data_IF_145586085202
#
_entry.id   IF_145586085202
#
_cell.length_a   1.000
_cell.length_b   1.000
_cell.length_c   1.000
_cell.angle_alpha   90.00
_cell.angle_beta   90.00
_cell.angle_gamma   90.00
#
_symmetry.space_group_name_H-M   'P 1'
#
loop_
_entity.id
_entity.type
_entity.pdbx_description
1 polymer ?
#
# COMPACT_ATOMS: atom_id res chain seq x y z
N UNK A 1 -10.53 4.73 17.44
CA UNK A 1 -10.61 3.60 16.48
C UNK A 1 -12.28 3.54 16.39
N UNK A 2 -12.46 3.09 14.51
CA UNK A 2 -13.49 2.83 14.31
C UNK A 2 -13.45 1.48 13.43
N UNK A 3 -14.59 0.75 13.48
CA UNK A 3 -14.91 -0.32 12.48
C UNK A 3 -15.54 -0.24 11.77
N UNK A 4 -15.97 -0.35 10.35
CA UNK A 4 -16.57 -0.31 9.61
C UNK A 4 -16.97 -1.70 8.67
N UNK A 5 -18.26 -1.73 8.10
CA UNK A 5 -18.34 -2.80 7.33
C UNK A 5 -17.99 -2.32 5.92
N UNK A 6 -17.03 -3.06 5.08
CA UNK A 6 -17.09 -3.50 3.63
C UNK A 6 -18.19 -3.99 2.91
N UNK A 7 -18.50 -3.46 1.70
CA UNK A 7 -18.93 -4.77 0.43
C UNK A 7 -18.26 -5.85 0.29
N UNK A 8 -17.87 -7.04 0.63
CA UNK A 8 -17.65 -8.40 -0.12
C UNK A 8 -18.40 -9.04 -1.21
N UNK A 9 -18.16 -8.42 -2.19
CA UNK A 9 -18.95 -9.49 -3.40
C UNK A 9 -17.93 -11.09 -3.61
N UNK A 10 -18.58 -11.43 -4.49
CA UNK A 10 -17.67 -12.65 -5.07
C UNK A 10 -16.55 -12.45 -5.37
N UNK A 11 -15.82 -13.17 -5.26
CA UNK A 11 -14.51 -13.18 -6.08
C UNK A 11 -14.34 -12.80 -7.98
N UNK A 12 -15.58 -13.68 -8.01
CA UNK A 12 -15.53 -14.36 -9.26
C UNK A 12 -16.14 -13.21 -10.46
N UNK A 13 -17.55 -11.96 -9.43
CA UNK A 13 -17.59 -10.43 -9.88
C UNK A 13 -16.25 -9.92 -9.35
N UNK A 14 -15.16 -9.79 -8.85
CA UNK A 14 -14.24 -8.53 -8.27
C UNK A 14 -13.24 -8.97 -9.77
N UNK A 15 -13.15 -10.13 -9.97
CA UNK A 15 -12.36 -11.14 -10.85
C UNK A 15 -12.60 -9.86 -12.47
N UNK A 16 -13.80 -10.48 -12.53
CA UNK A 16 -14.77 -9.87 -14.03
C UNK A 16 -14.43 -8.35 -14.24
N UNK A 17 -15.03 -7.84 -12.69
CA UNK A 17 -14.79 -6.36 -13.07
C UNK A 17 -13.22 -5.66 -13.19
N UNK A 18 -12.21 -6.28 -12.70
CA UNK A 18 -10.61 -5.87 -13.32
C UNK A 18 -10.26 -6.64 -14.34
N UNK A 19 -10.66 -7.95 -14.79
CA UNK A 19 -10.06 -8.25 -16.27
C UNK A 19 -10.59 -7.11 -17.43
N UNK A 20 -12.88 -6.83 -17.12
CA UNK A 20 -13.18 -6.06 -18.14
C UNK A 20 -12.25 -4.63 -18.23
N UNK A 21 -12.14 -3.94 -17.59
CA UNK A 21 -11.39 -2.82 -17.07
C UNK A 21 -9.95 -2.78 -17.68
N UNK A 22 -8.87 -3.87 -17.21
CA UNK A 22 -7.63 -4.12 -17.79
C UNK A 22 -7.63 -4.03 -18.85
N UNK A 23 -8.54 -4.69 -19.87
CA UNK A 23 -7.92 -5.21 -21.31
C UNK A 23 -7.90 -3.54 -21.86
N UNK A 24 -8.71 -2.82 -21.61
CA UNK A 24 -7.99 -1.24 -22.00
C UNK A 24 -6.95 -0.37 -21.64
N UNK A 25 -6.11 -1.27 -21.03
CA UNK A 25 -5.02 -0.82 -20.13
C UNK A 25 -3.77 -1.56 -20.56
N UNK A 26 -4.02 -3.14 -20.80
CA UNK A 26 -2.76 -4.25 -21.05
C UNK A 26 -3.11 -4.89 -22.60
N UNK A 27 -1.94 -4.97 -23.17
CA UNK A 27 -2.10 -5.77 -24.73
C UNK A 27 -2.79 -7.45 -24.30
N UNK A 28 -2.81 -7.57 -22.68
CA UNK A 28 -2.92 -9.05 -22.53
C UNK A 28 -3.29 -9.31 -21.35
N UNK A 29 -4.58 -9.51 -20.49
CA UNK A 29 -5.31 -9.51 -19.20
C UNK A 29 -5.94 -10.61 -19.33
N UNK A 30 -5.66 -11.73 -18.11
CA UNK A 30 -6.28 -12.89 -17.62
C UNK A 30 -6.38 -12.39 -16.09
N UNK A 31 -7.85 -12.40 -15.79
CA UNK A 31 -8.23 -12.15 -14.31
C UNK A 31 -8.90 -14.18 -14.19
N UNK A 32 -8.55 -14.58 -12.91
CA UNK A 32 -9.11 -15.92 -12.76
C UNK A 32 -9.08 -15.89 -11.24
N UNK A 33 -9.66 -16.66 -10.60
CA UNK A 33 -9.72 -17.45 -9.41
C UNK A 33 -9.00 -18.74 -9.51
N UNK A 34 -7.77 -19.05 -8.37
CA UNK A 34 -6.63 -19.85 -8.06
C UNK A 34 -7.01 -20.27 -6.59
N UNK A 35 -6.03 -21.34 -6.43
CA UNK A 35 -5.72 -21.05 -4.86
C UNK A 35 -4.61 -20.34 -4.80
N UNK A 36 -4.20 -19.60 -3.61
CA UNK A 36 -3.57 -18.88 -3.22
C UNK A 36 -1.81 -19.78 -3.52
N UNK A 37 -1.09 -18.64 -4.45
CA UNK A 37 0.21 -19.84 -4.08
C UNK A 37 1.11 -19.72 -3.03
N UNK A 38 2.01 -20.13 -2.46
CA UNK A 38 2.75 -20.01 -1.15
C UNK A 38 3.71 -18.80 -1.35
N UNK A 39 2.58 -17.72 -0.25
CA UNK A 39 3.57 -16.70 -0.28
C UNK A 39 4.83 -16.62 0.76
N UNK A 40 5.31 -17.82 0.81
CA UNK A 40 6.93 -17.64 1.83
C UNK A 40 7.50 -17.74 0.70
N UNK A 41 7.12 -18.93 -0.30
CA UNK A 41 8.22 -19.11 -1.39
C UNK A 41 8.90 -17.52 -2.18
N UNK A 42 10.07 -18.14 -2.90
CA UNK A 42 10.40 -16.79 -3.86
C UNK A 42 9.34 -16.65 -5.23
N UNK A 43 9.17 -15.45 -5.85
CA UNK A 43 9.90 -14.32 -5.86
C UNK A 43 9.19 -13.56 -3.93
N UNK A 44 7.94 -14.08 -3.39
CA UNK A 44 7.40 -13.22 -2.73
C UNK A 44 7.77 -12.92 -1.38
N UNK A 45 8.83 -13.80 -0.89
CA UNK A 45 9.09 -13.99 0.38
C UNK A 45 8.36 -13.25 1.22
N UNK A 46 7.26 -13.67 1.33
CA UNK A 46 6.22 -12.81 2.40
C UNK A 46 6.15 -14.30 3.90
N UNK A 47 5.88 -13.34 4.65
CA UNK A 47 5.57 -14.34 6.43
C UNK A 47 4.45 -14.75 6.38
N UNK A 48 3.85 -15.15 5.26
CA UNK A 48 2.62 -15.53 5.71
C UNK A 48 2.54 -16.69 3.88
N UNK A 49 1.82 -17.50 4.40
CA UNK A 49 1.56 -18.59 2.71
C UNK A 49 0.71 -18.19 2.27
N UNK A 50 -0.31 -17.51 2.56
CA UNK A 50 -1.86 -17.03 1.88
C UNK A 50 -2.45 -16.21 2.12
N UNK A 51 -3.66 -15.53 1.50
CA UNK A 51 -4.23 -14.33 1.94
C UNK A 51 -5.41 -14.70 2.15
N UNK A 52 -6.00 -16.02 2.55
CA UNK A 52 -7.42 -16.31 2.41
C UNK A 52 -7.73 -16.28 4.16
N UNK A 53 -8.90 -15.95 4.28
CA UNK A 53 -9.31 -16.00 5.80
C UNK A 53 -9.91 -14.75 5.98
N UNK A 54 -10.49 -14.19 6.42
CA UNK A 54 -11.38 -12.81 7.11
C UNK A 54 -10.23 -11.50 7.05
N UNK A 55 -10.67 -10.98 6.07
CA UNK A 55 -9.69 -9.73 5.60
C UNK A 55 -10.12 -8.30 6.13
N UNK A 56 -9.05 -7.68 6.74
CA UNK A 56 -9.71 -6.70 7.04
C UNK A 56 -8.09 -5.66 6.81
N UNK A 57 -8.58 -4.05 6.50
CA UNK A 57 -7.76 -3.23 5.60
C UNK A 57 -7.89 -2.26 7.13
N UNK A 58 -6.72 -2.19 7.44
CA UNK A 58 -6.05 -1.56 8.59
C UNK A 58 -5.67 -0.23 8.09
N UNK A 59 -6.13 1.05 8.66
CA UNK A 59 -5.79 2.29 7.96
C UNK A 59 -5.32 3.09 9.27
N UNK A 60 -4.06 3.30 9.75
CA UNK A 60 -3.26 4.07 10.87
C UNK A 60 -2.73 5.38 10.57
N UNK A 61 -3.48 6.15 11.68
CA UNK A 61 -2.56 7.51 11.11
C UNK A 61 -3.01 8.46 10.25
N UNK A 62 -2.37 8.97 9.45
CA UNK A 62 -2.73 9.68 7.93
C UNK A 62 -1.52 10.65 7.71
N UNK A 63 -1.84 10.50 6.06
CA UNK A 63 -0.77 11.98 6.05
C UNK A 63 -0.70 13.51 6.33
N UNK A 64 -2.26 13.38 6.47
CA UNK A 64 -2.01 14.66 7.69
C UNK A 64 -0.87 14.93 8.89
N UNK A 65 -0.60 14.07 9.07
CA UNK A 65 0.52 13.67 10.20
C UNK A 65 2.04 13.72 9.57
N UNK A 66 2.04 13.33 8.46
CA UNK A 66 3.32 14.01 7.28
C UNK A 66 3.51 14.91 7.06
N UNK A 67 2.37 15.44 6.02
CA UNK A 67 2.13 16.61 5.75
C UNK A 67 1.34 17.74 6.40
N UNK A 68 1.77 19.32 5.95
CA UNK A 68 2.97 19.48 5.55
C UNK A 68 3.69 19.65 6.36
N UNK A 69 3.87 19.76 7.59
CA UNK A 69 4.99 19.48 9.10
C UNK A 69 4.29 18.04 9.18
N UNK A 70 5.69 17.44 9.69
CA UNK A 70 5.01 15.87 10.45
C UNK A 70 5.22 16.46 11.69
N UNK A 71 3.92 15.78 12.55
CA UNK A 71 3.49 15.70 13.61
C UNK A 71 4.48 14.21 14.31
N UNK A 72 5.79 14.35 14.74
CA UNK A 72 6.37 13.67 15.54
C UNK A 72 6.67 12.74 16.50
N UNK A 73 4.85 12.96 17.05
CA UNK A 73 5.09 12.24 18.62
C UNK A 73 3.73 11.06 17.90
N UNK A 74 3.82 10.88 16.82
CA UNK A 74 2.66 9.82 16.18
C UNK A 74 3.65 8.45 16.00
N UNK A 75 3.14 7.77 16.98
CA UNK A 75 3.83 6.31 17.01
C UNK A 75 3.31 5.15 17.40
N UNK A 76 3.55 4.15 16.58
CA UNK A 76 2.33 3.10 16.42
C UNK A 76 3.01 1.72 16.31
N UNK A 77 2.18 0.92 17.09
CA UNK A 77 3.03 -0.46 17.40
C UNK A 77 2.42 -1.19 15.83
N UNK A 78 2.68 -2.63 15.15
CA UNK A 78 1.81 -3.40 14.63
C UNK A 78 0.90 -4.47 15.35
N UNK A 79 1.65 -4.97 16.56
CA UNK A 79 1.32 -5.61 17.22
C UNK A 79 -0.50 -4.57 17.93
N UNK A 80 -0.77 -3.35 18.66
CA UNK A 80 -1.44 -2.84 18.73
C UNK A 80 -2.59 -3.18 17.34
N UNK A 81 -2.39 -3.23 16.61
CA UNK A 81 -3.20 -2.89 15.08
C UNK A 81 -3.48 -4.52 14.94
N UNK A 82 -2.98 -5.94 15.22
CA UNK A 82 -3.70 -7.06 15.61
C UNK A 82 -4.48 -7.30 16.84
N UNK A 83 -4.42 -6.33 17.67
CA UNK A 83 -4.62 -6.29 18.71
C UNK A 83 -6.42 -5.85 18.75
N UNK A 84 -6.24 -4.80 18.24
CA UNK A 84 -7.27 -3.61 17.64
C UNK A 84 -8.05 -4.35 16.89
N UNK A 85 -8.18 -5.31 15.73
CA UNK A 85 -8.54 -6.07 14.94
C UNK A 85 -9.15 -6.90 15.43
N UNK A 86 -8.62 -7.92 16.51
CA UNK A 86 -9.27 -8.60 17.71
C UNK A 86 -8.79 -9.73 16.90
N UNK A 87 -7.50 -10.08 15.93
CA UNK A 87 -6.75 -10.93 15.11
C UNK A 87 -5.77 -11.74 16.21
N UNK A 88 -5.80 -12.82 16.96
CA UNK A 88 -4.65 -13.45 18.13
C UNK A 88 -3.91 -14.38 16.57
N UNK A 89 -4.35 -14.95 15.42
CA UNK A 89 -3.10 -15.28 14.54
C UNK A 89 -3.55 -14.75 13.39
N UNK A 90 -2.53 -14.31 12.56
CA UNK A 90 -2.69 -13.45 11.30
C UNK A 90 -1.69 -13.09 10.68
N UNK A 91 -2.04 -12.40 9.95
CA UNK A 91 -0.28 -11.42 8.88
C UNK A 91 -1.31 -10.06 8.77
N UNK A 92 -0.02 -9.35 8.64
CA UNK A 92 -0.41 -7.89 8.30
C UNK A 92 0.72 -7.51 7.23
N UNK A 93 0.19 -7.48 5.50
CA UNK A 93 1.21 -6.82 4.79
C UNK A 93 0.88 -5.20 4.33
N UNK A 94 1.69 -4.39 3.78
CA UNK A 94 1.42 -3.17 3.01
C UNK A 94 2.24 -2.01 3.20
N UNK A 95 1.82 -0.89 3.84
CA UNK A 95 2.53 0.12 3.75
C UNK A 95 2.97 1.77 5.27
N UNK A 96 3.62 1.53 5.46
CA UNK A 96 4.35 2.43 6.28
C UNK A 96 5.14 3.78 6.26
N UNK A 97 5.02 4.33 7.06
CA UNK A 97 6.75 4.89 7.12
C UNK A 97 7.14 4.47 8.71
N UNK A 98 8.86 4.10 8.52
CA UNK A 98 9.24 3.41 9.52
C UNK A 98 9.54 4.63 10.68
N UNK A 99 9.63 3.38 11.50
CA UNK A 99 10.41 4.38 12.89
C UNK A 99 11.23 5.22 13.42
N UNK A 100 11.44 6.49 13.06
CA UNK A 100 12.25 7.43 12.51
C UNK A 100 12.72 7.74 14.35
N UNK A 101 11.88 7.39 14.98
CA UNK A 101 12.63 7.76 16.36
C UNK A 101 13.38 6.26 17.43
N UNK A 102 13.33 5.63 16.29
CA UNK A 102 14.12 4.57 16.71
C UNK A 102 15.53 4.36 15.80
N UNK A 103 15.51 4.66 14.51
CA UNK A 103 16.08 4.57 13.28
C UNK A 103 17.03 5.66 13.28
N UNK A 104 16.60 6.87 14.10
CA UNK A 104 16.78 7.89 14.13
C UNK A 104 16.94 8.81 12.31
N UNK A 105 16.27 7.90 11.53
CA UNK A 105 15.96 8.57 9.79
C UNK A 105 14.52 7.93 9.43
N UNK A 106 13.60 9.18 8.95
CA UNK A 106 12.80 9.00 8.36
C UNK A 106 12.88 7.60 7.06
N UNK A 107 11.75 7.54 6.48
CA UNK A 107 11.77 5.98 5.78
C UNK A 107 10.24 5.69 5.45
N UNK A 108 10.54 5.23 4.23
CA UNK A 108 9.34 3.90 4.02
C UNK A 108 9.11 2.89 4.62
N UNK A 109 8.60 2.03 4.67
CA UNK A 109 8.32 0.61 5.41
C UNK A 109 7.55 -0.41 4.57
N UNK A 110 8.12 -0.99 4.16
CA UNK A 110 7.27 -2.11 3.39
C UNK A 110 6.69 -3.04 5.09
N UNK A 111 5.46 -3.18 4.87
CA UNK A 111 4.85 -3.75 6.44
C UNK A 111 5.24 -5.12 5.51
N UNK A 112 5.42 -6.44 6.56
CA UNK A 112 5.45 -8.04 6.28
C UNK A 112 5.63 -8.81 7.73
N UNK A 113 4.60 -8.81 8.15
CA UNK A 113 4.58 -9.16 9.41
C UNK A 113 3.58 -10.57 9.40
N UNK A 114 3.98 -11.11 10.29
CA UNK A 114 2.64 -12.34 10.95
C UNK A 114 3.00 -12.47 12.39
N UNK A 115 1.69 -12.87 12.90
CA UNK A 115 1.95 -13.00 14.62
C UNK A 115 0.80 -14.22 14.85
N UNK A 116 1.61 -14.85 15.57
CA UNK A 116 0.31 -15.98 16.08
C UNK A 116 0.33 -15.87 17.88
N UNK A 117 -0.58 -15.67 18.68
CA UNK A 117 -0.89 -15.48 19.72
C UNK A 117 0.60 -14.63 20.77
N UNK A 118 0.72 -13.35 19.59
CA UNK A 118 1.67 -12.58 20.12
C UNK A 118 3.83 -12.91 19.75
N UNK A 119 3.54 -14.04 19.15
CA UNK A 119 5.08 -14.76 18.75
C UNK A 119 5.12 -13.89 16.74
N UNK A 120 6.36 -13.28 17.15
CA UNK A 120 6.30 -12.70 15.39
C UNK A 120 6.88 -12.74 14.57
N UNK A 121 6.78 -13.18 13.34
CA UNK A 121 7.44 -13.47 12.27
C UNK A 121 7.72 -12.23 11.51
N UNK A 122 9.00 -11.28 11.57
CA UNK A 122 9.25 -10.07 11.10
C UNK A 122 9.82 -10.37 9.86
N UNK A 123 9.70 -9.83 8.50
CA UNK A 123 9.99 -9.64 7.02
C UNK A 123 10.03 -7.93 6.74
N UNK A 124 9.42 -7.08 7.61
CA UNK A 124 9.20 -5.67 7.11
C UNK A 124 10.72 -5.24 6.64
N UNK A 125 10.39 -4.12 5.91
CA UNK A 125 11.91 -3.01 5.47
C UNK A 125 11.69 -1.94 5.60
N UNK A 126 12.74 -1.28 5.46
CA UNK A 126 12.72 0.43 5.60
C UNK A 126 13.71 0.69 4.81
N UNK A 127 12.89 1.66 4.06
CA UNK A 127 13.56 2.34 2.57
C UNK A 127 13.93 3.78 3.19
N UNK A 128 15.26 3.95 3.11
CA UNK A 128 15.58 5.84 3.38
C UNK A 128 16.29 6.05 2.04
N UNK A 129 17.08 7.05 2.68
CA UNK A 129 17.72 7.98 1.45
C UNK A 129 19.43 8.25 2.15
N UNK A 130 20.37 7.21 1.52
CA UNK A 130 21.92 7.39 2.08
C UNK A 130 22.30 9.04 0.61
N UNK A 131 22.20 10.09 1.74
CA UNK A 131 22.48 11.45 1.51
C UNK A 131 24.16 11.37 0.47
N UNK A 132 24.85 10.63 1.73
CA UNK A 132 26.40 10.77 1.21
C UNK A 132 26.51 10.21 0.01
N UNK A 133 26.34 9.41 -0.21
CA UNK A 133 25.80 8.56 -1.54
C UNK A 133 25.35 8.44 -2.57
N UNK A 134 24.08 9.32 -2.40
CA UNK A 134 23.07 9.08 -3.26
C UNK A 134 21.96 8.37 -3.83
N UNK A 135 21.54 7.33 -2.77
CA UNK A 135 21.28 6.01 -3.34
C UNK A 135 20.60 5.90 -1.67
N UNK A 136 19.68 4.82 -2.21
CA UNK A 136 18.34 4.04 -1.25
C UNK A 136 19.30 3.45 -0.43
N UNK A 137 19.24 3.54 0.71
CA UNK A 137 19.47 1.93 1.85
C UNK A 137 18.15 1.53 2.09
N UNK A 138 18.37 0.39 2.60
CA UNK A 138 17.30 -0.55 2.97
C UNK A 138 18.00 -0.99 4.22
N UNK A 139 17.27 -1.24 5.37
CA UNK A 139 16.90 -1.62 6.61
C UNK A 139 16.09 -2.95 6.87
N UNK A 140 16.68 -3.93 7.49
CA UNK A 140 15.87 -4.83 7.70
C UNK A 140 14.86 -4.28 9.20
N UNK A 141 13.96 -4.99 9.25
CA UNK A 141 13.15 -3.96 10.74
C UNK A 141 13.42 -5.18 11.76
N UNK A 142 14.00 -4.53 12.62
CA UNK A 142 14.19 -5.43 14.09
C UNK A 142 12.97 -5.23 15.18
N UNK A 143 12.18 -4.52 14.81
CA UNK A 143 10.82 -4.46 15.68
C UNK A 143 9.88 -4.16 15.27
N UNK A 144 8.46 -3.79 15.65
CA UNK A 144 7.20 -3.81 14.99
C UNK A 144 6.94 -2.37 15.31
N UNK A 145 7.28 -1.39 15.72
CA UNK A 145 6.89 0.25 15.45
C UNK A 145 6.84 0.49 13.92
N UNK A 146 6.35 1.37 13.53
CA UNK A 146 6.06 2.61 13.07
C UNK A 146 5.39 3.96 13.47
N UNK A 147 5.45 4.86 12.36
CA UNK A 147 5.21 6.35 13.05
C UNK A 147 3.96 6.96 11.57
N UNK A 148 3.75 8.16 11.65
CA UNK A 148 2.56 9.12 11.51
C UNK A 148 1.71 8.30 10.23
N UNK A 149 1.99 7.43 9.58
CA UNK A 149 0.80 6.84 9.28
C UNK A 149 1.03 4.92 8.40
N UNK A 150 0.10 4.43 8.81
CA UNK A 150 0.48 2.85 7.76
C UNK A 150 -1.36 2.41 7.56
N UNK A 151 -1.00 2.19 6.25
CA UNK A 151 -2.51 1.60 5.19
C UNK A 151 -1.89 0.18 5.18
N UNK A 152 -2.76 -1.18 5.35
CA UNK A 152 -2.30 -2.41 5.74
C UNK A 152 -3.35 -3.46 5.09
N UNK A 153 -3.09 -4.44 4.83
CA UNK A 153 -3.95 -5.48 4.73
C UNK A 153 -3.91 -6.49 5.63
N UNK A 154 -4.87 -6.56 6.81
CA UNK A 154 -4.44 -7.91 7.74
C UNK A 154 -5.47 -8.96 7.54
N UNK A 155 -4.96 -10.44 7.31
CA UNK A 155 -5.56 -11.44 7.16
C UNK A 155 -5.26 -12.64 8.07
N UNK A 156 -5.82 -13.81 8.60
CA UNK A 156 -5.48 -15.24 8.95
C UNK A 156 -4.73 -15.81 8.10
N UNK A 157 -3.83 -15.76 6.99
CA UNK A 157 -2.95 -16.47 6.23
C UNK A 157 -3.21 -17.76 5.68
N UNK A 158 -4.34 -17.87 5.76
CA UNK A 158 -4.59 -19.21 4.88
C UNK A 158 -3.98 -19.44 3.79
N UNK A 159 -4.17 -20.80 3.08
CA UNK A 159 -4.41 -21.20 1.48
C UNK A 159 -5.74 -20.75 1.09
N UNK A 160 -5.94 -21.05 0.07
CA UNK A 160 -7.31 -20.97 -0.11
C UNK A 160 -7.60 -20.10 -1.47
N UNK A 161 -8.80 -19.70 -1.76
CA UNK A 161 -9.02 -19.05 -3.18
C UNK A 161 -8.84 -17.79 -2.78
N UNK A 162 -7.99 -17.27 -4.01
CA UNK A 162 -7.71 -15.84 -4.27
C UNK A 162 -7.98 -15.41 -5.80
N UNK A 163 -8.15 -14.36 -6.33
CA UNK A 163 -7.83 -13.59 -7.32
C UNK A 163 -6.69 -13.47 -7.64
N UNK A 164 -6.29 -14.28 -9.05
CA UNK A 164 -4.57 -14.19 -9.77
C UNK A 164 -5.19 -13.29 -11.09
N UNK A 165 -4.70 -11.80 -11.08
CA UNK A 165 -4.06 -10.96 -12.24
C UNK A 165 -3.40 -11.13 -13.00
N UNK A 166 -2.99 -11.80 -14.23
CA UNK A 166 -1.71 -11.60 -15.21
C UNK A 166 -1.87 -10.70 -15.93
N UNK A 167 -1.26 -10.20 -16.47
CA UNK A 167 -1.31 -8.64 -16.91
C UNK A 167 0.17 -8.51 -18.11
N UNK A 168 0.01 -8.32 -19.15
CA UNK A 168 1.37 -7.66 -19.85
C UNK A 168 1.09 -6.84 -21.14
N UNK A 169 2.22 -6.17 -21.32
CA UNK A 169 2.68 -5.25 -22.43
C UNK A 169 1.27 -4.01 -22.24
N UNK A 170 1.56 -3.11 -21.31
CA UNK A 170 1.02 -2.12 -20.98
C UNK A 170 0.42 -1.01 -22.27
N UNK A 171 -0.34 -0.70 -22.42
CA UNK A 171 -0.83 0.41 -23.67
C UNK A 171 -1.57 1.68 -23.68
N UNK A 172 -1.80 1.79 -22.24
CA UNK A 172 -2.41 3.37 -21.44
C UNK A 172 -1.28 3.55 -20.22
N UNK A 173 -1.01 5.04 -20.54
CA UNK A 173 -0.67 5.41 -19.10
C UNK A 173 -1.32 5.43 -18.12
N UNK A 174 -0.22 4.97 -16.65
CA UNK A 174 -0.63 5.08 -16.02
C UNK A 174 0.55 4.21 -14.91
N UNK A 175 -0.17 4.10 -13.39
CA UNK A 175 0.38 3.62 -12.79
C UNK A 175 -0.69 1.71 -12.46
N UNK A 176 -0.24 0.74 -12.26
CA UNK A 176 -0.57 -0.62 -12.18
C UNK A 176 -1.66 -0.60 -11.14
N UNK A 177 -1.81 -0.41 -10.38
CA UNK A 177 -1.80 -0.48 -8.81
C UNK A 177 -3.32 1.05 -8.92
N UNK A 178 -3.07 1.90 -9.39
CA UNK A 178 -4.21 2.71 -9.87
C UNK A 178 -5.05 2.35 -10.74
N UNK A 179 -4.60 1.51 -11.96
CA UNK A 179 -5.75 0.98 -12.83
C UNK A 179 -6.90 -0.36 -11.81
N UNK A 180 -6.05 -1.38 -10.79
CA UNK A 180 -6.58 -1.74 -9.89
C UNK A 180 -8.36 -1.45 -9.41
N UNK A 181 -7.20 -0.46 -8.55
CA UNK A 181 -8.45 1.08 -7.77
C UNK A 181 -9.60 1.50 -9.01
N UNK A 182 -8.89 2.00 -10.35
CA UNK A 182 -9.71 2.54 -11.12
C UNK A 182 -11.17 1.18 -11.39
N UNK A 183 -11.03 -0.25 -11.77
CA UNK A 183 -11.77 -0.94 -12.22
C UNK A 183 -12.77 -1.09 -10.99
N UNK A 184 -12.50 -1.13 -9.82
CA UNK A 184 -12.44 -1.08 -8.61
C UNK A 184 -13.98 0.39 -8.26
N UNK A 185 -13.48 1.34 -8.80
CA UNK A 185 -14.02 2.41 -8.60
C UNK A 185 -15.61 2.38 -9.94
N UNK A 186 -15.18 2.07 -10.94
CA UNK A 186 -15.70 1.94 -12.07
C UNK A 186 -17.24 1.16 -11.82
N UNK A 187 -16.86 -0.05 -11.08
CA UNK A 187 -17.92 -0.78 -10.56
C UNK A 187 -18.42 -0.31 -9.24
N UNK A 188 -18.33 0.14 -8.28
CA UNK A 188 -18.36 -0.06 -7.14
C UNK A 188 -18.46 1.43 -6.48
N UNK A 189 -17.88 2.83 -6.91
CA UNK A 189 -17.58 3.80 -6.40
C UNK A 189 -19.09 4.40 -6.22
N UNK A 190 -20.02 3.96 -6.51
CA UNK A 190 -21.79 4.46 -6.49
C UNK A 190 -21.99 3.87 -5.10
N UNK A 191 -21.02 2.90 -4.83
CA UNK A 191 -22.45 1.93 -3.76
C UNK A 191 -21.83 3.10 -2.15
N UNK A 192 -22.64 2.40 -1.21
CA UNK A 192 -22.77 3.00 0.26
C UNK A 192 -21.11 3.11 0.59
N UNK A 193 -21.25 1.27 0.68
CA UNK A 193 -20.00 0.48 1.14
C UNK A 193 -18.79 0.25 0.26
N UNK A 194 -17.90 0.69 0.34
CA UNK A 194 -16.43 0.55 -0.29
C UNK A 194 -16.39 -1.16 -0.78
N UNK A 195 -15.74 -1.16 -1.70
CA UNK A 195 -15.03 -2.39 -1.91
C UNK A 195 -13.37 -2.47 -1.53
N UNK A 196 -12.90 -3.01 -0.84
CA UNK A 196 -11.51 -3.10 -0.56
C UNK A 196 -10.80 -4.27 -1.28
N UNK A 197 -9.93 -4.33 -1.66
CA UNK A 197 -8.42 -5.37 -1.94
C UNK A 197 -7.13 -4.79 -1.30
N UNK A 198 -6.50 -6.04 -0.58
CA UNK A 198 -5.73 -6.58 -0.17
C UNK A 198 -4.91 -7.80 -0.54
N UNK A 199 -3.74 -7.55 -0.83
CA UNK A 199 -3.05 -8.35 -1.70
C UNK A 199 -1.60 -8.10 -2.37
N UNK A 200 -0.20 -8.80 -3.17
CA UNK A 200 0.77 -8.49 -4.00
C UNK A 200 0.29 -8.61 -4.94
N UNK A 201 1.79 -7.88 -5.47
CA UNK A 201 1.49 -7.87 -6.99
C UNK A 201 3.23 -7.91 -7.16
N UNK A 202 3.67 -8.80 -8.66
CA UNK A 202 5.01 -9.35 -8.74
C UNK A 202 4.94 -8.45 -9.89
N UNK A 203 5.45 -7.63 -10.29
CA UNK A 203 6.64 -7.19 -11.25
C UNK A 203 7.38 -8.04 -11.72
N UNK A 204 7.24 -9.25 -13.19
CA UNK A 204 8.14 -10.25 -13.51
C UNK A 204 9.15 -9.69 -14.18
N UNK A 205 8.30 -8.46 -15.47
CA UNK A 205 9.69 -8.07 -16.17
C UNK A 205 9.36 -6.42 -16.47
N UNK A 206 10.73 -5.92 -16.45
CA UNK A 206 11.26 -4.48 -16.45
C UNK A 206 11.56 -3.84 -15.72
N UNK A 207 11.40 -2.70 -15.59
CA UNK A 207 11.92 -1.96 -14.18
C UNK A 207 11.06 -0.58 -13.42
N UNK A 208 10.85 -0.80 -12.26
CA UNK A 208 10.08 -0.24 -11.58
C UNK A 208 10.73 1.35 -11.12
N UNK A 209 10.00 1.85 -11.09
CA UNK A 209 10.17 3.53 -10.57
C UNK A 209 9.56 3.29 -8.89
N UNK A 210 10.52 3.81 -7.84
CA UNK A 210 10.02 3.81 -6.25
C UNK A 210 10.58 5.21 -5.77
N UNK A 211 10.35 5.59 -4.39
CA UNK A 211 10.96 6.89 -3.91
C UNK A 211 11.30 6.30 -2.74
N UNK A 212 12.30 6.59 -2.03
CA UNK A 212 12.26 6.74 -0.81
C UNK A 212 12.55 7.99 -0.05
N UNK A 213 12.14 8.24 1.20
CA UNK A 213 12.20 9.54 2.08
C UNK A 213 13.24 9.65 2.37
N UNK A 214 13.97 11.11 2.19
CA UNK A 214 15.17 11.71 2.81
C UNK A 214 14.92 12.11 4.70
N UNK A 215 15.67 12.56 5.32
CA UNK A 215 15.18 13.21 6.43
C UNK A 215 14.67 14.42 6.36
N UNK A 216 13.59 14.62 7.45
CA UNK A 216 12.35 15.28 7.34
C UNK A 216 12.80 16.88 6.65
N UNK A 217 11.68 17.21 6.08
CA UNK A 217 12.03 18.56 5.36
C UNK A 217 11.98 19.82 6.43
N UNK A 218 12.87 20.47 6.47
CA UNK A 218 13.19 21.55 6.78
C UNK A 218 11.82 23.09 7.01
N UNK A 219 11.50 23.04 5.60
CA UNK A 219 10.84 23.69 5.44
C UNK A 219 9.30 22.95 5.24
N UNK A 220 7.98 23.81 5.29
CA UNK A 220 6.64 22.95 5.31
C UNK A 220 6.13 22.37 3.87
N UNK A 221 5.91 21.23 3.61
CA UNK A 221 5.72 20.57 2.33
C UNK A 221 4.12 21.04 2.01
N UNK A 222 4.05 22.02 1.70
CA UNK A 222 2.45 22.74 1.25
C UNK A 222 1.93 22.96 -0.48
N UNK A 223 2.98 22.22 -0.95
CA UNK A 223 2.88 22.02 -2.91
C UNK A 223 3.19 20.66 -2.94
N UNK A 224 2.70 20.62 -4.22
CA UNK A 224 3.36 19.24 -4.77
C UNK A 224 4.38 19.39 -5.33
N UNK A 225 4.94 20.52 -5.69
CA UNK A 225 6.26 20.59 -6.57
C UNK A 225 7.38 20.51 -4.93
N UNK A 226 7.62 21.21 -3.64
CA UNK A 226 7.78 20.97 -2.53
C UNK A 226 7.81 19.46 -1.89
N UNK A 227 6.75 18.51 -2.47
CA UNK A 227 6.66 17.10 -2.36
C UNK A 227 7.70 16.39 -2.96
N UNK A 228 7.38 16.39 -4.47
CA UNK A 228 8.38 15.97 -5.50
C UNK A 228 9.53 16.19 -5.08
N UNK A 229 10.28 17.52 -4.82
CA UNK A 229 11.59 17.69 -4.53
C UNK A 229 12.46 17.02 -3.74
N UNK A 230 11.16 17.28 -2.27
CA UNK A 230 11.81 16.52 -1.16
C UNK A 230 12.00 14.80 -1.04
N UNK A 231 10.93 14.09 -1.98
CA UNK A 231 11.33 12.81 -1.75
C UNK A 231 12.58 12.50 -2.65
N UNK A 232 12.93 10.90 -2.92
CA UNK A 232 14.21 10.70 -3.77
C UNK A 232 13.49 9.49 -4.73
N UNK A 233 14.23 9.65 -5.92
CA UNK A 233 13.04 8.77 -6.72
C UNK A 233 14.69 7.94 -7.41
N UNK A 234 14.22 6.45 -7.12
CA UNK A 234 14.99 5.39 -7.92
C UNK A 234 14.32 4.56 -8.96
N UNK A 235 15.43 3.62 -9.25
CA UNK A 235 14.69 2.63 -10.27
C UNK A 235 15.17 0.94 -9.78
N UNK A 236 14.26 0.02 -9.72
CA UNK A 236 14.83 -1.05 -9.60
C UNK A 236 14.37 -1.85 -10.88
N UNK A 237 15.16 -3.10 -11.06
CA UNK A 237 14.62 -4.25 -11.87
C UNK A 237 13.91 -5.95 -11.33
N UNK A 238 13.60 -5.64 -12.21
CA UNK A 238 12.39 -7.21 -11.42
C UNK A 238 13.20 -8.23 -11.73
N UNK A 239 12.48 -9.08 -10.38
CA UNK A 239 11.25 -9.25 -9.86
C UNK A 239 10.90 -8.15 -8.78
N UNK A 240 9.96 -6.93 -8.79
CA UNK A 240 9.79 -6.70 -7.56
C UNK A 240 8.33 -6.90 -6.84
N UNK A 241 8.66 -7.48 -5.90
CA UNK A 241 6.91 -7.80 -5.03
C UNK A 241 6.92 -6.09 -4.45
N UNK A 242 5.49 -5.99 -4.94
CA UNK A 242 4.72 -4.79 -4.13
C UNK A 242 3.61 -5.35 -2.83
N UNK A 243 3.12 -5.05 -2.12
CA UNK A 243 2.45 -4.75 -1.12
C UNK A 243 1.23 -3.81 -0.52
N UNK A 244 0.08 -4.14 -0.30
CA UNK A 244 -0.64 -3.19 -0.19
C UNK A 244 -2.05 -3.29 -0.55
N UNK A 245 -2.96 -2.36 -0.86
CA UNK A 245 -4.37 -2.36 -0.55
C UNK A 245 -4.92 -1.15 -1.61
N UNK A 246 -6.14 -1.77 -2.29
CA UNK A 246 -6.69 -0.62 -3.30
C UNK A 246 -8.43 -0.15 -2.87
N UNK A 247 -9.10 0.28 -2.56
CA UNK A 247 -10.40 0.64 -2.13
C UNK A 247 -11.02 1.73 -3.43
N UNK A 248 -12.31 0.68 -3.65
CA UNK A 248 -13.40 1.33 -4.75
C UNK A 248 -13.45 2.70 -4.73
N UNK A 249 -13.39 3.39 -2.70
CA UNK A 249 -13.61 4.81 -2.60
C UNK A 249 -13.32 5.24 -1.26
N UNK A 250 -13.77 6.86 -1.05
CA UNK A 250 -13.09 6.76 0.79
C UNK A 250 -14.76 6.53 1.22
N UNK A 251 -15.19 5.46 1.98
CA UNK A 251 -16.32 4.94 2.58
C UNK A 251 -16.68 6.19 3.99
N UNK A 252 -17.40 6.78 4.12
CA UNK A 252 -17.69 7.92 5.10
C UNK A 252 -16.71 8.88 5.37
N UNK A 253 -15.88 9.29 4.38
CA UNK A 253 -14.79 10.25 4.54
C UNK A 253 -14.16 9.92 5.75
N UNK A 254 -13.51 9.00 5.41
CA UNK A 254 -11.71 8.44 6.54
C UNK A 254 -11.05 9.16 6.13
N UNK A 255 -10.86 9.44 5.02
CA UNK A 255 -9.34 10.56 4.54
C UNK A 255 -8.54 9.44 4.10
N UNK A 256 -9.05 8.43 3.45
CA UNK A 256 -8.49 6.91 3.04
C UNK A 256 -7.30 7.58 1.79
N UNK A 257 -6.23 7.05 2.09
CA UNK A 257 -5.39 6.76 0.31
C UNK A 257 -5.96 5.85 -0.43
N UNK A 258 -6.51 5.90 -1.49
CA UNK A 258 -7.52 4.32 -2.05
C UNK A 258 -6.67 3.49 -2.43
N UNK A 259 -5.07 3.62 -3.13
CA UNK A 259 -4.47 2.82 -3.33
C UNK A 259 -3.00 3.31 -2.40
N UNK A 260 -2.47 1.98 -1.93
CA UNK A 260 -1.09 2.53 -1.60
C UNK A 260 -0.59 0.99 -0.96
N UNK A 261 0.58 0.63 -2.10
CA UNK A 261 1.84 -0.19 -1.79
C UNK A 261 2.67 0.36 -2.10
N UNK A 262 3.58 -0.29 -1.36
CA UNK A 262 5.22 -0.32 -1.27
C UNK A 262 5.77 -1.61 -1.73
N UNK A 263 7.13 -1.61 -2.25
CA UNK A 263 7.18 -2.54 -2.97
C UNK A 263 9.06 -3.01 -2.25
N UNK A 264 9.50 -4.08 -2.68
CA UNK A 264 11.16 -4.28 -2.96
C UNK A 264 11.34 -5.26 -3.74
N UNK A 265 12.62 -5.34 -3.87
CA UNK A 265 12.73 -6.59 -5.25
C UNK A 265 13.27 -7.33 -4.31
N UNK A 266 13.57 -8.70 -5.24
CA UNK A 266 13.76 -9.72 -4.91
C UNK A 266 15.26 -10.25 -3.86
N UNK A 267 15.71 -9.63 -4.10
CA UNK A 267 17.23 -10.07 -3.12
C UNK A 267 17.22 -8.65 -1.80
N UNK A 268 16.34 -8.16 -1.79
CA UNK A 268 16.28 -7.55 -0.44
C UNK A 268 17.15 -6.08 -0.66
N UNK A 269 17.74 -5.81 -1.74
CA UNK A 269 18.42 -4.43 -1.80
C UNK A 269 17.99 -3.20 -2.19
N UNK A 270 16.66 -3.16 -2.15
CA UNK A 270 16.13 -1.84 -2.48
C UNK A 270 14.80 -2.05 -2.09
N UNK A 271 13.93 -1.39 -1.37
CA UNK A 271 12.73 -1.13 -1.23
C UNK A 271 11.97 0.34 -1.13
N UNK A 272 10.81 0.79 -1.30
CA UNK A 272 10.21 2.10 -0.90
C UNK A 272 8.59 2.04 -1.41
N UNK A 273 8.39 3.20 -1.80
CA UNK A 273 7.08 3.15 -2.04
C UNK A 273 6.78 3.42 -3.29
N UNK A 274 5.81 2.17 -4.10
CA UNK A 274 5.36 2.08 -5.57
C UNK A 274 5.05 3.03 -6.18
N UNK A 275 5.91 3.27 -7.92
CA UNK A 275 5.07 4.00 -8.79
C UNK A 275 4.96 3.08 -9.87
N UNK A 276 5.59 3.73 -10.80
CA UNK A 276 5.07 3.00 -12.12
C UNK A 276 6.46 2.04 -13.17
N UNK A 277 6.03 1.21 -13.59
CA UNK A 277 6.74 0.67 -14.94
C UNK A 277 7.87 1.81 -16.17
N UNK A 278 8.81 1.76 -16.20
CA UNK A 278 9.62 2.99 -16.85
C UNK A 278 9.42 2.80 -18.41
N UNK A 279 8.63 1.47 -18.92
CA UNK A 279 8.79 0.90 -19.78
C UNK A 279 7.65 -0.09 -20.18
N UNK A 280 6.39 0.53 -20.60
CA UNK A 280 5.10 -0.06 -20.21
C UNK A 280 4.94 -1.43 -21.41
N UNK A 281 5.41 -1.55 -22.61
CA UNK A 281 5.18 -2.16 -23.89
C UNK A 281 5.95 -3.30 -23.25
N UNK A 282 6.56 -3.31 -22.65
CA UNK A 282 7.36 -5.00 -21.89
C UNK A 282 7.27 -5.34 -20.84
N UNK A 283 6.32 -4.81 -20.21
CA UNK A 283 6.31 -4.83 -18.58
C UNK A 283 5.17 -6.17 -18.49
N UNK A 284 5.07 -7.04 -17.34
CA UNK A 284 4.69 -7.98 -17.02
C UNK A 284 4.62 -8.23 -15.42
N UNK A 285 3.04 -8.02 -15.03
CA UNK A 285 2.99 -8.32 -13.52
C UNK A 285 1.64 -9.50 -13.52
N UNK A 286 2.00 -10.07 -12.12
CA UNK A 286 0.88 -10.89 -11.59
C UNK A 286 0.87 -10.54 -10.55
N UNK A 287 -0.31 -10.38 -9.82
CA UNK A 287 -0.56 -9.89 -8.83
C UNK A 287 -1.97 -10.85 -7.97
N UNK A 288 -2.11 -11.41 -6.80
CA UNK A 288 -3.00 -12.04 -5.84
C UNK A 288 -3.36 -10.97 -5.30
N UNK A 289 -4.83 -11.25 -4.88
CA UNK A 289 -5.81 -10.46 -4.23
C UNK A 289 -7.03 -10.91 -3.23
N UNK A 290 -7.56 -10.74 -2.19
CA UNK A 290 -7.90 -11.09 -1.38
C UNK A 290 -9.22 -10.12 -1.20
N UNK A 291 -10.55 -10.03 -1.44
CA UNK A 291 -11.41 -8.94 -0.26
C UNK A 291 -11.81 -8.75 0.99
N UNK A 292 -11.66 -7.40 1.41
CA UNK A 292 -11.43 -7.13 2.65
C UNK A 292 -13.09 -7.28 3.48
N UNK A 293 -13.66 -7.34 4.40
CA UNK A 293 -15.00 -7.56 4.99
C UNK A 293 -14.81 -5.91 5.70
N UNK A 294 -13.84 -5.90 6.38
CA UNK A 294 -14.22 -5.08 7.45
C UNK A 294 -13.05 -3.67 6.97
N UNK A 295 -13.18 -2.51 7.75
CA UNK A 295 -11.65 -1.12 7.42
C UNK A 295 -11.80 -1.17 9.01
N UNK A 296 -10.80 -0.60 9.56
CA UNK A 296 -10.32 -0.95 11.05
C UNK A 296 -9.35 0.67 10.53
N UNK A 297 -10.01 1.73 11.49
CA UNK A 297 -9.85 3.57 11.33
C UNK A 297 -8.71 3.24 12.80
N UNK A 298 -7.47 3.99 12.87
CA UNK A 298 -7.09 4.22 13.96
C UNK A 298 -6.63 5.92 13.96
N UNK A 299 -6.85 6.47 14.70
CA UNK A 299 -6.10 7.72 15.50
C UNK A 299 -6.62 8.23 13.72
N UNK A 300 -7.76 8.51 13.32
CA UNK A 300 -8.23 9.72 12.19
C UNK A 300 -7.93 10.93 12.47
N UNK A 301 -7.26 11.99 11.83
CA UNK A 301 -7.07 13.30 12.76
C UNK A 301 -8.61 14.09 12.68
N UNK A 302 -8.56 14.90 13.77
CA UNK A 302 -9.89 15.76 14.06
C UNK A 302 -10.05 16.33 13.13
N UNK A 303 -11.18 16.72 12.06
CA UNK A 303 -11.79 17.06 10.89
C UNK A 303 -11.82 18.75 11.04
N UNK A 304 -11.08 19.51 12.35
CA UNK A 304 -11.01 20.92 12.55
C UNK A 304 -10.28 21.52 11.72
N UNK A 305 -8.90 20.60 10.64
CA UNK A 305 -8.44 21.22 9.88
C UNK A 305 -9.17 21.18 8.65
N UNK A 306 -10.03 20.57 8.16
CA UNK A 306 -10.75 20.62 6.93
C UNK A 306 -11.69 21.88 7.13
N UNK A 307 -12.43 21.89 8.35
CA UNK A 307 -13.29 22.99 8.35
C UNK A 307 -12.79 24.02 8.32
N UNK A 308 -11.58 24.54 8.59
CA UNK A 308 -10.98 25.80 8.92
C UNK A 308 -10.07 25.99 7.72
N UNK A 309 -9.77 25.41 6.61
CA UNK A 309 -9.14 25.31 5.42
C UNK A 309 -10.22 25.09 4.41
N UNK A 310 -11.20 25.04 5.14
CA UNK A 310 -12.25 25.35 3.88
C UNK A 310 -12.02 26.72 3.29
N UNK A 311 -11.67 27.83 3.57
CA UNK A 311 -11.00 28.89 3.28
C UNK A 311 -9.66 28.51 2.49
N UNK A 312 -9.28 27.95 2.38
CA UNK A 312 -8.16 27.75 1.64
C UNK A 312 -8.10 26.54 0.71
N UNK A 313 -8.68 26.36 -0.40
CA UNK A 313 -8.66 25.27 -1.60
C UNK A 313 -7.61 24.95 -1.49
N UNK A 314 -6.03 24.65 -0.79
CA UNK A 314 -4.77 24.35 -0.76
C UNK A 314 -4.51 22.80 -0.42
N UNK A 315 -5.64 22.02 0.83
CA UNK A 315 -5.25 21.15 1.49
C UNK A 315 -5.36 19.95 0.55
N UNK A 316 -7.07 20.36 0.09
CA UNK A 316 -8.07 19.22 -0.89
C UNK A 316 -6.86 18.89 -2.03
N UNK A 317 -6.35 20.07 -2.42
CA UNK A 317 -5.28 20.16 -4.06
C UNK A 317 -4.71 19.15 -3.43
N UNK A 318 -3.51 19.21 -2.42
CA UNK A 318 -2.30 18.25 -1.71
C UNK A 318 -3.35 16.67 -1.59
N UNK A 319 -4.36 16.41 -1.34
CA UNK A 319 -4.23 15.34 -1.61
C UNK A 319 -4.92 14.80 -2.92
N UNK A 320 -5.23 15.21 -3.77
CA UNK A 320 -5.04 14.84 -5.04
C UNK A 320 -3.96 15.03 -6.23
N UNK A 321 -3.30 15.79 -5.33
CA UNK A 321 -1.94 15.82 -6.04
C UNK A 321 -0.78 14.78 -5.73
N UNK A 322 -1.09 13.99 -4.67
CA UNK A 322 -0.64 13.11 -4.28
C UNK A 322 -0.53 11.68 -5.56
N UNK A 323 -1.93 11.84 -5.70
CA UNK A 323 -2.83 10.51 -6.47
C UNK A 323 -2.64 10.99 -8.13
N UNK A 324 -2.52 12.39 -8.45
CA UNK A 324 -2.39 12.98 -9.77
C UNK A 324 -1.13 13.44 -10.19
N UNK A 325 0.17 13.54 -9.80
CA UNK A 325 1.35 14.14 -9.64
C UNK A 325 2.02 12.81 -9.83
N UNK A 326 1.75 11.68 -10.23
CA UNK A 326 2.17 10.10 -10.67
C UNK A 326 1.23 9.63 -10.94
#
# INVERSE_FOLDING_TARGET
MSLYKLHKPSLLEVSSAIEGHLKNCFKTVKCSITDCPDLTSSPYGLTLRGLSGEGVICDVGSFDYLLPVPKKDKHYDLLDVFRSAGVAAGAVIGAGAGPFFLTGSNSEMVINISSENGVVKNGSLFGSYDKENNKPLLTKADNTKFALLGQMFMCEGKPGPVIELNVSGRIRDGKFDAMIREALHVKYGHLNNAVGLGGVIVQEQGKSLYHVLPEFSQEPLDSGEKLRNWIKMFEMESPVISVGIAVSHDPHHLGLRLEHFHCFNQDQTNCGHCHFDTHGPTVSYRGYFSIAEHLLRIDQPNNFHHKLISTGKLLKTLKYWLDVLF
#
